data_IF_614080873557
#
_entry.id   IF_614080873557
#
_cell.length_a   1.000
_cell.length_b   1.000
_cell.length_c   1.000
_cell.angle_alpha   90.00
_cell.angle_beta   90.00
_cell.angle_gamma   90.00
#
_symmetry.space_group_name_H-M   'P 1'
#
loop_
_entity.id
_entity.type
_entity.pdbx_description
1 polymer ?
#
# COMPACT_ATOMS: atom_id res chain seq x y z
N UNK A 1 -20.23 -2.40 -8.30
CA UNK A 1 -20.40 -2.61 -7.52
C UNK A 1 -18.83 -1.92 -7.28
N UNK A 2 -18.80 -0.95 -7.29
CA UNK A 2 -17.59 0.04 -6.69
C UNK A 2 -16.85 -0.65 -5.29
N UNK A 3 -15.99 -1.27 -5.25
CA UNK A 3 -15.35 -1.69 -4.45
C UNK A 3 -14.53 -0.45 -3.21
N UNK A 4 -15.61 -0.22 -2.08
CA UNK A 4 -14.60 0.39 -1.15
C UNK A 4 -13.08 -0.11 -0.27
N UNK A 5 -12.46 0.18 -1.02
CA UNK A 5 -10.83 0.13 -0.36
C UNK A 5 -10.47 0.79 0.65
N UNK A 6 -11.10 2.16 0.71
CA UNK A 6 -10.43 3.07 1.64
C UNK A 6 -9.99 2.83 3.46
N UNK A 7 -10.67 1.90 3.41
CA UNK A 7 -10.39 0.81 5.09
C UNK A 7 -8.90 0.18 4.79
N UNK A 8 -8.57 -0.67 3.25
CA UNK A 8 -7.65 -1.66 3.37
C UNK A 8 -6.17 -0.38 2.92
N UNK A 9 -6.57 0.40 1.83
CA UNK A 9 -5.86 2.02 1.90
C UNK A 9 -5.02 2.62 3.33
N UNK A 10 -6.11 2.84 4.31
CA UNK A 10 -5.75 3.03 5.45
C UNK A 10 -5.05 1.83 6.11
N UNK A 11 -4.85 0.81 6.31
CA UNK A 11 -4.49 -0.07 6.71
C UNK A 11 -2.81 -0.34 6.56
N UNK A 12 -2.94 -0.44 4.73
CA UNK A 12 -1.68 -0.50 4.35
C UNK A 12 -0.58 0.84 4.59
N UNK A 13 -1.29 1.98 5.05
CA UNK A 13 -0.44 3.14 5.02
C UNK A 13 -0.05 3.00 6.67
N UNK A 14 -0.92 2.78 7.62
CA UNK A 14 -0.25 2.44 8.84
C UNK A 14 1.17 1.33 9.20
N UNK A 15 0.62 0.32 8.52
CA UNK A 15 1.35 -0.83 8.63
C UNK A 15 3.31 -0.49 7.80
N UNK A 16 2.84 0.10 7.38
CA UNK A 16 3.92 0.59 6.15
C UNK A 16 4.68 1.61 7.01
N UNK A 17 4.17 2.85 6.79
CA UNK A 17 4.13 3.54 7.86
C UNK A 17 4.87 3.44 9.33
N UNK A 18 4.69 2.04 10.35
CA UNK A 18 5.01 1.40 11.11
C UNK A 18 6.10 0.94 11.05
N UNK A 19 6.73 0.02 9.82
CA UNK A 19 7.58 -0.93 9.40
C UNK A 19 8.76 -0.05 8.74
N UNK A 20 8.82 1.21 8.13
CA UNK A 20 9.14 1.83 7.59
C UNK A 20 10.20 3.23 8.53
N UNK A 21 9.50 3.37 9.43
CA UNK A 21 9.60 4.58 10.24
C UNK A 21 9.49 5.94 9.65
N UNK A 22 8.31 5.95 9.05
CA UNK A 22 7.94 7.25 8.31
C UNK A 22 6.80 8.13 9.06
N UNK A 23 6.40 8.89 8.79
CA UNK A 23 5.21 9.92 9.08
C UNK A 23 4.40 9.53 7.96
N UNK A 24 2.88 9.76 8.36
CA UNK A 24 1.43 9.24 7.65
C UNK A 24 2.07 10.10 6.50
N UNK A 25 2.11 11.93 6.31
CA UNK A 25 2.68 12.30 5.23
C UNK A 25 3.23 12.02 4.53
N UNK A 26 4.36 11.37 4.79
CA UNK A 26 5.49 10.41 4.02
C UNK A 26 5.49 9.89 3.34
N UNK A 27 4.34 8.67 4.42
CA UNK A 27 4.15 7.32 3.55
C UNK A 27 2.68 7.57 2.28
N UNK A 28 2.38 8.65 2.73
CA UNK A 28 0.98 8.85 1.60
C UNK A 28 1.78 9.64 0.55
N UNK A 29 2.89 10.68 0.70
CA UNK A 29 3.84 10.99 -0.66
C UNK A 29 4.59 10.13 -1.32
N UNK A 30 5.11 9.19 -0.87
CA UNK A 30 5.79 7.77 -1.21
C UNK A 30 4.55 6.94 -2.02
N UNK A 31 3.27 6.34 -1.72
CA UNK A 31 2.63 6.22 -2.27
C UNK A 31 2.16 6.70 -3.70
N UNK A 32 1.53 7.47 -3.39
CA UNK A 32 1.42 8.74 -4.68
C UNK A 32 2.46 8.93 -5.64
N UNK A 33 3.96 8.96 -5.40
CA UNK A 33 4.81 9.01 -6.19
C UNK A 33 5.26 7.70 -6.93
N UNK A 34 4.68 6.65 -6.47
CA UNK A 34 4.63 5.44 -7.08
C UNK A 34 3.31 4.45 -7.26
N UNK A 35 2.40 5.25 -7.07
CA UNK A 35 1.37 4.63 -7.83
C UNK A 35 0.39 3.82 -7.22
N UNK A 36 0.93 3.44 -5.53
CA UNK A 36 0.83 2.51 -4.58
C UNK A 36 -0.70 2.27 -4.68
N UNK A 37 -1.83 3.89 -4.56
CA UNK A 37 -2.84 3.46 -4.38
C UNK A 37 -3.30 2.93 -5.33
N UNK A 38 -3.28 2.88 -6.71
CA UNK A 38 -3.83 2.51 -7.82
C UNK A 38 -3.67 0.92 -7.40
N UNK A 39 -2.50 0.63 -7.29
CA UNK A 39 -2.01 -1.18 -7.10
C UNK A 39 -2.79 -1.56 -5.99
N UNK A 40 -3.25 -1.09 -5.10
CA UNK A 40 -3.86 -1.82 -3.95
C UNK A 40 -5.72 -1.61 -4.41
N UNK A 41 -6.09 -0.93 -5.42
CA UNK A 41 -7.19 -1.32 -6.12
C UNK A 41 -7.04 -2.52 -7.07
N UNK A 42 -6.28 -2.94 -6.86
CA UNK A 42 -5.92 -4.18 -8.17
C UNK A 42 -6.88 -5.53 -7.89
N UNK A 43 -7.78 -6.22 -8.49
CA UNK A 43 -8.81 -6.98 -7.91
C UNK A 43 -7.94 -8.56 -7.43
N UNK A 44 -6.57 -8.74 -7.80
CA UNK A 44 -5.43 -9.89 -7.74
C UNK A 44 -5.17 -9.50 -6.21
N UNK A 45 -4.75 -8.62 -5.37
CA UNK A 45 -5.13 -8.31 -4.20
C UNK A 45 -6.16 -8.88 -3.13
N UNK A 46 -7.27 -9.24 -3.47
CA UNK A 46 -8.33 -9.72 -3.07
C UNK A 46 -7.84 -11.31 -1.98
N UNK A 47 -6.94 -11.84 -2.36
CA UNK A 47 -6.86 -13.51 -1.74
C UNK A 47 -5.17 -12.88 -1.18
N UNK A 48 -4.45 -12.12 -1.48
CA UNK A 48 -3.30 -11.79 -0.65
C UNK A 48 -3.41 -11.75 0.92
N UNK A 49 -2.82 -11.95 1.46
CA UNK A 49 -2.59 -11.93 3.22
C UNK A 49 -2.24 -10.66 3.62
N UNK A 50 -3.01 -10.42 4.44
CA UNK A 50 -2.27 -9.11 4.84
C UNK A 50 -1.12 -8.63 5.94
N UNK A 51 -0.59 -10.34 6.21
CA UNK A 51 0.78 -9.99 6.74
C UNK A 51 1.77 -9.91 6.01
N UNK A 52 2.09 -9.93 4.37
CA UNK A 52 2.54 -9.80 3.47
C UNK A 52 2.58 -8.74 2.84
N UNK A 53 1.36 -7.58 3.11
CA UNK A 53 0.96 -6.39 2.73
C UNK A 53 2.69 -5.18 2.61
N UNK A 54 3.01 -5.07 3.82
CA UNK A 54 4.80 -4.61 3.71
C UNK A 54 5.59 -5.08 2.31
N UNK A 55 5.55 -6.06 2.31
CA UNK A 55 6.74 -6.62 1.54
C UNK A 55 6.02 -6.62 0.26
N UNK A 56 5.10 -6.63 0.00
CA UNK A 56 4.37 -6.69 -1.69
C UNK A 56 3.84 -5.45 -2.14
N UNK A 57 4.26 -4.38 -1.04
CA UNK A 57 4.55 -2.19 -1.36
C UNK A 57 6.17 -2.03 -1.55
N UNK A 58 6.92 -2.95 -1.17
CA UNK A 58 8.35 -2.90 -0.98
C UNK A 58 8.49 -3.38 -2.61
N UNK A 59 8.18 -4.52 -2.86
CA UNK A 59 8.27 -5.44 -3.98
C UNK A 59 7.91 -4.57 -5.31
N UNK A 60 6.22 -3.74 -4.87
CA UNK A 60 5.94 -3.06 -6.30
C UNK A 60 6.89 -1.46 -5.90
N UNK A 61 7.09 -0.88 -5.42
CA UNK A 61 8.21 -0.13 -5.47
C UNK A 61 9.81 -0.08 -5.89
N UNK A 62 10.02 -0.98 -5.46
CA UNK A 62 11.30 -1.62 -6.27
C UNK A 62 11.34 -1.75 -7.39
N UNK A 63 10.24 -2.33 -7.81
CA UNK A 63 10.01 -2.61 -9.73
C UNK A 63 9.54 -1.44 -10.21
N UNK A 64 9.24 -0.03 -9.61
CA UNK A 64 9.56 0.93 -10.33
C UNK A 64 10.50 1.85 -10.16
N UNK A 65 11.39 1.90 -9.23
CA UNK A 65 12.47 2.92 -9.06
C UNK A 65 13.23 2.95 -9.62
#
# INVERSE_FOLDING_TARGET
>A
MERDTVKFKVYCVEEYRRAHGLTAPQTIELFERYGVFGFLEEPALQWQSLDNTVIDIDEYIEARA
#
